data_IF_426163628569
#
_entry.id   IF_426163628569
#
_cell.length_a   1.000
_cell.length_b   1.000
_cell.length_c   1.000
_cell.angle_alpha   90.00
_cell.angle_beta   90.00
_cell.angle_gamma   90.00
#
_symmetry.space_group_name_H-M   'P 1'
#
loop_
_entity.id
_entity.type
_entity.pdbx_description
1 polymer ?
#
# COMPACT_ATOMS: atom_id res chain seq x y z
N UNK A 1 -18.13 -14.03 -13.12
CA UNK A 1 -16.67 -12.71 -12.46
C UNK A 1 -15.77 -13.69 -11.34
N UNK A 2 -14.99 -12.65 -11.69
CA UNK A 2 -12.58 -13.66 -10.86
C UNK A 2 -13.03 -13.44 -9.42
N UNK A 3 -13.93 -13.08 -8.87
CA UNK A 3 -14.00 -12.94 -7.49
C UNK A 3 -12.79 -12.38 -6.95
N UNK A 4 -12.55 -11.13 -7.76
CA UNK A 4 -11.64 -9.95 -7.68
C UNK A 4 -11.85 -9.09 -6.31
N UNK A 5 -11.62 -7.97 -5.91
CA UNK A 5 -12.12 -7.23 -3.99
C UNK A 5 -10.72 -5.85 -4.26
N UNK A 6 -11.77 -5.03 -3.85
CA UNK A 6 -10.41 -3.80 -4.22
C UNK A 6 -11.72 -2.92 -3.00
N UNK A 7 -11.69 -3.50 -1.28
CA UNK A 7 -11.93 -2.75 -0.28
C UNK A 7 -10.95 -1.97 0.27
N UNK A 8 -11.46 -0.48 0.18
CA UNK A 8 -10.49 0.43 0.42
C UNK A 8 -11.00 1.74 1.15
N UNK A 9 -10.65 2.34 2.17
CA UNK A 9 -11.38 3.20 2.99
C UNK A 9 -10.47 4.64 2.21
N UNK A 10 -11.46 5.70 2.29
CA UNK A 10 -11.32 6.83 1.35
C UNK A 10 -11.54 8.05 2.54
N UNK A 11 -10.73 8.67 2.53
CA UNK A 11 -10.69 9.70 3.79
C UNK A 11 -9.94 10.81 3.33
N UNK A 12 -10.98 11.55 2.46
CA UNK A 12 -10.87 13.38 1.32
C UNK A 12 -10.66 14.33 2.25
N UNK A 13 -11.11 14.28 3.89
CA UNK A 13 -10.89 15.60 4.48
C UNK A 13 -9.75 15.28 5.40
N UNK A 14 -9.14 14.08 5.21
CA UNK A 14 -7.47 13.75 5.88
C UNK A 14 -6.28 13.97 4.81
N UNK A 15 -6.69 13.86 2.89
CA UNK A 15 -6.07 13.67 2.56
C UNK A 15 -5.29 12.67 2.61
N UNK A 16 -6.31 11.07 3.10
CA UNK A 16 -5.89 9.68 3.20
C UNK A 16 -6.42 8.83 2.40
N UNK A 17 -5.83 7.74 1.76
CA UNK A 17 -5.99 6.18 1.50
C UNK A 17 -5.86 5.73 2.62
N UNK A 18 -6.92 4.62 2.71
CA UNK A 18 -6.51 3.03 3.42
C UNK A 18 -6.94 1.92 2.44
N UNK A 19 -5.63 1.05 2.38
CA UNK A 19 -5.82 0.00 1.44
C UNK A 19 -5.81 -1.03 2.16
N UNK A 20 -7.29 -1.69 2.24
CA UNK A 20 -7.45 -2.82 3.20
C UNK A 20 -7.76 -4.27 2.49
N UNK A 21 -7.92 -4.28 1.60
CA UNK A 21 -8.70 -5.62 1.29
C UNK A 21 -8.54 -5.68 -0.90
N UNK A 22 -7.07 -5.72 -1.31
CA UNK A 22 -6.40 -5.72 -2.73
C UNK A 22 -6.42 -7.03 -3.31
N UNK A 23 -6.84 -7.65 -3.95
CA UNK A 23 -6.72 -8.91 -4.66
C UNK A 23 -7.22 -8.49 -6.31
N UNK A 24 -6.57 -8.21 -6.98
CA UNK A 24 -6.73 -8.54 -8.57
C UNK A 24 -7.19 -9.53 -9.28
N UNK A 25 -8.13 -8.76 -10.23
CA UNK A 25 -8.51 -10.12 -11.38
C UNK A 25 -7.57 -11.46 -11.84
N UNK A 26 -6.45 -10.61 -12.05
CA UNK A 26 -4.91 -11.09 -12.43
C UNK A 26 -4.42 -12.08 -11.34
N UNK A 27 -4.50 -11.75 -10.26
CA UNK A 27 -4.31 -12.44 -8.71
C UNK A 27 -4.99 -13.79 -8.39
N UNK A 28 -6.91 -13.50 -8.98
CA UNK A 28 -7.61 -14.23 -9.07
C UNK A 28 -7.19 -15.74 -9.68
N UNK A 29 -7.55 -14.94 -10.74
CA UNK A 29 -7.33 -16.22 -12.28
C UNK A 29 -6.21 -17.12 -11.89
N UNK A 30 -4.69 -17.00 -11.17
CA UNK A 30 -4.04 -17.37 -11.22
C UNK A 30 -3.85 -18.35 -9.80
N UNK A 31 -4.74 -19.02 -9.74
CA UNK A 31 -5.19 -19.56 -8.30
C UNK A 31 -5.47 -20.69 -8.55
N UNK A 32 -5.65 -21.91 -8.43
CA UNK A 32 -6.42 -23.17 -8.45
C UNK A 32 -7.78 -23.13 -8.53
N UNK A 33 -8.85 -23.72 -9.70
CA UNK A 33 -10.02 -23.95 -9.71
C UNK A 33 -10.45 -22.15 -10.14
N UNK A 34 -10.07 -21.11 -10.28
CA UNK A 34 -10.69 -19.56 -10.68
C UNK A 34 -11.04 -19.96 -11.78
N UNK A 35 -12.31 -18.37 -11.81
CA UNK A 35 -13.35 -18.66 -13.13
C UNK A 35 -13.61 -17.47 -13.31
N UNK A 36 -14.00 -17.12 -14.59
CA UNK A 36 -13.89 -15.72 -15.40
C UNK A 36 -12.99 -15.37 -15.66
N UNK A 37 -12.95 -13.83 -16.76
CA UNK A 37 -12.00 -13.18 -16.96
C UNK A 37 -11.14 -11.60 -16.82
N UNK A 38 -10.04 -11.72 -16.72
CA UNK A 38 -9.67 -10.53 -16.69
C UNK A 38 -10.02 -9.15 -17.10
N UNK A 39 -10.78 -7.91 -16.54
CA UNK A 39 -10.85 -7.21 -17.22
C UNK A 39 -9.81 -6.24 -17.46
N UNK A 40 -9.77 -5.35 -18.48
CA UNK A 40 -8.89 -4.38 -19.02
C UNK A 40 -8.57 -3.30 -17.44
N UNK A 41 -9.71 -2.97 -16.83
CA UNK A 41 -9.68 -2.38 -15.71
C UNK A 41 -8.80 -3.63 -14.25
N UNK A 42 -7.50 -4.10 -14.36
CA UNK A 42 -7.48 -5.25 -13.55
C UNK A 42 -6.30 -4.51 -12.18
N UNK A 43 -5.73 -3.10 -12.58
CA UNK A 43 -5.01 -3.05 -11.29
C UNK A 43 -5.60 -1.57 -10.51
N UNK A 44 -4.76 -2.00 -9.20
CA UNK A 44 -5.45 -1.31 -7.78
C UNK A 44 -5.18 0.03 -8.40
N UNK A 45 -4.17 0.87 -9.27
CA UNK A 45 -4.25 2.45 -8.82
C UNK A 45 -5.41 3.01 -9.64
N UNK A 46 -6.08 2.01 -10.49
CA UNK A 46 -6.84 3.20 -11.40
C UNK A 46 -8.37 3.01 -10.86
N UNK A 47 -8.42 1.68 -10.33
CA UNK A 47 -9.72 1.13 -9.56
C UNK A 47 -9.30 3.00 -8.03
N UNK A 48 -8.60 2.47 -7.45
CA UNK A 48 -8.06 3.41 -6.26
C UNK A 48 -7.96 4.89 -6.56
N UNK A 49 -7.81 5.38 -7.99
CA UNK A 49 -8.01 6.41 -8.51
C UNK A 49 -9.52 6.97 -8.54
N UNK A 50 -10.07 5.96 -9.36
CA UNK A 50 -11.48 6.77 -9.50
C UNK A 50 -12.36 6.61 -8.26
N UNK A 51 -12.05 5.55 -7.03
CA UNK A 51 -12.64 5.65 -5.64
C UNK A 51 -11.89 6.92 -4.67
N UNK A 52 -10.77 7.00 -4.96
CA UNK A 52 -10.62 8.29 -4.54
C UNK A 52 -11.12 9.99 -5.35
N UNK A 53 -11.47 9.60 -6.56
CA UNK A 53 -11.69 10.84 -7.35
C UNK A 53 -13.25 10.92 -6.97
N UNK A 54 -14.02 10.26 -6.93
CA UNK A 54 -15.47 9.85 -6.56
C UNK A 54 -15.52 10.27 -4.76
N UNK A 55 -15.00 10.15 -4.17
CA UNK A 55 -14.59 10.28 -2.74
C UNK A 55 -14.66 11.93 -2.59
N UNK A 56 -13.32 12.27 -2.77
CA UNK A 56 -13.37 13.60 -3.40
C UNK A 56 -14.14 14.98 -3.94
N UNK A 57 -15.04 14.49 -4.95
CA UNK A 57 -15.88 15.01 -5.16
C UNK A 57 -16.86 15.37 -4.59
N UNK A 58 -17.71 14.01 -3.49
CA UNK A 58 -18.82 13.75 -2.85
C UNK A 58 -18.65 14.49 -1.79
N UNK A 59 -17.53 15.15 -1.19
CA UNK A 59 -16.68 15.35 -0.26
C UNK A 59 -16.56 17.01 -0.52
N UNK A 60 -16.45 17.54 -1.87
CA UNK A 60 -16.19 18.77 -2.23
C UNK A 60 -14.48 19.13 -2.01
N UNK A 61 -14.02 18.04 -1.53
CA UNK A 61 -11.96 18.35 -1.69
C UNK A 61 -11.52 18.34 -2.87
N UNK A 62 -10.05 18.92 -2.86
CA UNK A 62 -9.58 18.84 -4.44
C UNK A 62 -8.80 17.13 -4.42
N UNK A 63 -8.73 16.91 -5.39
CA UNK A 63 -8.24 16.17 -5.41
C UNK A 63 -6.44 15.56 -5.41
N UNK A 64 -6.33 16.71 -5.31
CA UNK A 64 -4.64 17.03 -5.14
C UNK A 64 -3.96 17.21 -3.35
N UNK A 65 -5.27 16.94 -2.60
CA UNK A 65 -5.12 16.94 -1.48
C UNK A 65 -4.61 15.69 -0.79
N UNK A 66 -4.12 14.61 -1.64
CA UNK A 66 -3.79 13.28 -1.14
C UNK A 66 -2.18 13.28 -0.41
N UNK A 67 -2.19 13.19 0.85
CA UNK A 67 -1.39 12.97 1.89
C UNK A 67 -0.73 11.88 1.84
N UNK A 68 -1.49 11.06 1.90
CA UNK A 68 -0.61 9.56 2.88
C UNK A 68 -1.71 8.25 2.17
N UNK A 69 -0.76 7.12 2.03
CA UNK A 69 -1.58 6.12 1.47
C UNK A 69 -0.91 4.63 2.59
N UNK A 70 -2.37 4.60 3.27
CA UNK A 70 -2.03 2.98 4.58
C UNK A 70 -2.51 1.93 3.75
N UNK A 71 -1.62 0.78 3.81
CA UNK A 71 -1.48 -0.95 3.35
C UNK A 71 -1.33 -1.44 4.77
N UNK A 72 -3.12 -1.83 4.80
CA UNK A 72 -3.25 -2.85 5.44
C UNK A 72 -2.58 -4.19 5.32
N UNK A 73 -2.57 -5.09 6.79
CA UNK A 73 -2.46 -6.68 5.96
C UNK A 73 -1.63 -7.32 4.93
N UNK A 74 -0.23 -6.97 4.96
CA UNK A 74 0.67 -7.20 4.18
C UNK A 74 0.93 -8.71 3.95
N UNK A 75 -0.11 -9.38 3.58
CA UNK A 75 -0.27 -11.03 3.14
C UNK A 75 0.98 -11.11 1.69
N UNK A 76 1.07 -10.86 1.32
CA UNK A 76 2.13 -10.92 -0.30
C UNK A 76 3.53 -11.34 -0.18
N UNK A 77 3.87 -11.90 -0.29
CA UNK A 77 5.27 -12.76 0.53
C UNK A 77 6.37 -12.28 -0.14
N UNK A 78 6.15 -11.65 -1.29
CA UNK A 78 7.34 -11.08 -2.04
C UNK A 78 7.72 -9.63 -1.32
N UNK A 79 6.61 -8.93 -1.31
CA UNK A 79 6.06 -7.89 -0.29
C UNK A 79 7.01 -7.61 1.30
N UNK A 80 6.66 -8.95 1.82
CA UNK A 80 6.69 -8.92 3.82
C UNK A 80 8.10 -9.62 3.28
N UNK A 81 8.62 -10.41 2.61
CA UNK A 81 10.27 -10.79 2.36
C UNK A 81 11.14 -9.44 2.06
N UNK A 82 10.49 -8.22 1.28
CA UNK A 82 11.61 -7.49 1.01
C UNK A 82 11.70 -6.54 2.34
N UNK A 83 10.30 -6.44 2.80
CA UNK A 83 10.10 -5.30 3.77
C UNK A 83 11.24 -5.83 5.56
N UNK A 84 11.09 -7.15 5.56
CA UNK A 84 11.38 -7.60 6.69
C UNK A 84 13.33 -7.84 5.94
N UNK A 85 13.81 -7.95 5.39
CA UNK A 85 15.13 -7.77 4.74
C UNK A 85 15.30 -5.99 5.03
N UNK A 86 14.69 -5.40 4.43
CA UNK A 86 14.75 -3.58 4.89
C UNK A 86 15.43 -3.52 5.97
N UNK A 87 13.96 -3.98 7.05
CA UNK A 87 14.24 -3.64 8.44
C UNK A 87 15.52 -4.14 8.94
N UNK A 88 15.93 -6.19 9.07
CA UNK A 88 17.39 -6.34 9.20
C UNK A 88 18.61 -5.39 8.53
N UNK A 89 18.58 -5.48 7.46
CA UNK A 89 19.27 -4.29 7.00
C UNK A 89 19.80 -2.81 7.72
N UNK A 90 18.55 -2.33 8.57
CA UNK A 90 18.60 -1.27 9.18
C UNK A 90 18.60 -1.81 10.87
N UNK A 91 19.45 -2.74 10.87
CA UNK A 91 19.40 -3.55 12.10
C UNK A 91 18.36 -3.22 13.20
N UNK A 92 17.00 -3.46 12.49
CA UNK A 92 15.57 -4.36 13.48
C UNK A 92 15.73 -5.24 14.11
N UNK A 93 15.64 -5.65 15.34
CA UNK A 93 15.59 -7.38 15.58
C UNK A 93 14.22 -8.06 15.51
N UNK A 94 13.09 -6.84 15.20
CA UNK A 94 11.63 -7.18 15.13
C UNK A 94 11.07 -6.28 14.06
N UNK A 95 9.75 -6.36 13.66
CA UNK A 95 8.54 -5.78 13.70
C UNK A 95 8.09 -4.65 14.53
N UNK A 96 8.55 -3.44 14.59
CA UNK A 96 7.93 -2.61 15.23
C UNK A 96 6.69 -1.93 15.72
N UNK A 97 6.28 -2.14 16.79
CA UNK A 97 4.71 -1.70 16.45
C UNK A 97 4.54 0.39 16.06
N UNK A 98 3.25 0.49 16.15
CA UNK A 98 2.82 1.64 15.31
C UNK A 98 3.53 2.82 16.13
N UNK A 99 3.52 2.67 17.34
CA UNK A 99 4.40 3.74 18.34
C UNK A 99 5.92 4.31 17.93
N UNK A 100 6.21 2.65 17.87
CA UNK A 100 7.99 3.01 17.32
C UNK A 100 7.99 2.45 16.04
N UNK A 101 7.12 2.57 14.79
CA UNK A 101 7.70 2.33 13.62
C UNK A 101 8.58 2.65 13.12
N UNK A 102 9.22 1.74 12.33
CA UNK A 102 10.46 1.89 11.67
C UNK A 102 10.19 2.90 9.89
N UNK A 103 10.73 4.10 10.25
CA UNK A 103 10.79 4.84 8.71
C UNK A 103 11.87 4.94 8.53
N UNK A 104 11.70 4.71 6.52
CA UNK A 104 12.80 5.29 5.47
C UNK A 104 12.11 6.05 4.95
N UNK A 105 13.52 6.89 4.13
CA UNK A 105 13.01 7.67 3.44
C UNK A 105 13.56 7.24 2.10
N UNK A 106 12.64 7.59 0.99
CA UNK A 106 12.15 7.10 -0.20
C UNK A 106 14.36 7.47 -1.09
N UNK A 107 15.19 8.27 -0.38
CA UNK A 107 16.05 8.50 -0.49
C UNK A 107 17.32 7.10 0.19
N UNK A 108 16.65 6.32 0.75
CA UNK A 108 17.36 4.90 1.26
C UNK A 108 17.40 3.85 0.65
N UNK A 109 18.13 3.14 0.56
CA UNK A 109 18.13 1.66 -0.34
C UNK A 109 17.27 0.33 0.19
N UNK A 110 16.13 0.89 1.57
CA UNK A 110 15.55 0.56 2.08
C UNK A 110 14.50 1.01 1.55
N UNK A 111 13.87 2.62 1.53
CA UNK A 111 12.89 2.73 1.51
C UNK A 111 13.03 2.57 -0.48
N UNK A 112 13.86 2.47 -1.05
CA UNK A 112 13.97 2.65 -2.45
C UNK A 112 12.90 1.01 -3.02
N UNK A 113 13.84 -0.37 -1.74
CA UNK A 113 13.38 -1.26 -2.04
C UNK A 113 12.04 -1.71 -1.81
N UNK A 114 11.49 -1.22 -0.68
CA UNK A 114 9.97 -1.22 -0.38
C UNK A 114 9.00 -0.52 -1.35
N UNK A 115 9.44 0.43 -1.92
CA UNK A 115 8.90 1.11 -2.86
C UNK A 115 8.99 0.65 -4.29
N UNK A 116 9.75 -0.55 -4.24
CA UNK A 116 9.75 -1.56 -5.29
C UNK A 116 8.96 -2.42 -5.23
N UNK A 117 7.94 -2.38 -4.49
CA UNK A 117 7.41 -4.13 -4.12
C UNK A 117 6.20 -3.47 -4.70
N UNK A 118 4.99 -4.52 -5.02
CA UNK A 118 3.99 -4.41 -5.54
C UNK A 118 2.75 -3.02 -4.98
N UNK A 119 3.41 -3.03 -3.44
CA UNK A 119 2.36 -2.34 -3.02
C UNK A 119 3.00 -0.94 -3.25
N UNK A 120 4.21 -0.64 -2.73
CA UNK A 120 4.87 0.79 -3.60
C UNK A 120 4.96 1.18 -4.96
N UNK A 121 4.76 0.37 -5.64
CA UNK A 121 5.16 0.97 -6.75
C UNK A 121 3.52 1.03 -7.18
N UNK A 122 2.32 0.67 -6.74
CA UNK A 122 1.06 0.76 -7.34
C UNK A 122 0.35 1.98 -6.57
N UNK A 123 0.93 2.59 -5.24
CA UNK A 123 0.84 3.90 -4.96
C UNK A 123 1.56 4.83 -5.92
N UNK A 124 2.55 4.58 -6.36
CA UNK A 124 3.42 5.50 -6.86
C UNK A 124 2.65 5.61 -8.59
N UNK A 125 2.45 4.63 -9.44
CA UNK A 125 1.65 4.43 -10.37
C UNK A 125 0.29 4.92 -10.48
N UNK A 126 -0.23 5.35 -9.15
CA UNK A 126 -1.69 5.94 -8.99
C UNK A 126 -1.30 7.75 -9.27
N UNK A 127 -0.31 7.92 -8.81
CA UNK A 127 0.19 9.44 -8.54
C UNK A 127 1.35 9.65 -10.09
N UNK A 128 1.90 8.68 -10.74
CA UNK A 128 2.11 9.06 -11.99
C UNK A 128 1.20 9.05 -13.47
N UNK A 129 0.46 8.29 -13.14
CA UNK A 129 -0.49 8.58 -14.40
C UNK A 129 -1.87 9.86 -14.05
N UNK A 130 -2.34 9.68 -13.12
CA UNK A 130 -3.37 10.70 -12.61
C UNK A 130 -2.42 12.18 -12.05
N UNK A 131 -0.96 12.49 -12.42
CA UNK A 131 -0.49 14.13 -11.60
C UNK A 131 -1.27 14.89 -12.15
N UNK A 132 -2.40 14.89 -13.89
CA UNK A 132 -2.99 16.04 -14.07
C UNK A 132 -4.19 16.39 -12.95
N UNK A 133 -4.64 15.53 -12.27
CA UNK A 133 -5.81 15.50 -11.38
C UNK A 133 -4.94 15.37 -9.98
N UNK A 134 -4.29 14.77 -9.50
CA UNK A 134 -3.33 14.43 -8.29
C UNK A 134 -2.45 15.50 -7.96
N UNK A 135 -2.20 16.57 -9.07
CA UNK A 135 -0.64 17.38 -9.03
C UNK A 135 0.43 16.35 -8.97
N UNK A 136 1.56 16.91 -9.09
CA UNK A 136 2.91 16.87 -9.46
C UNK A 136 3.33 16.20 -7.85
N UNK A 137 3.24 14.55 -6.95
CA UNK A 137 3.54 14.25 -6.43
C UNK A 137 4.51 13.26 -6.36
N UNK A 138 5.86 13.43 -4.93
CA UNK A 138 6.73 12.14 -4.88
C UNK A 138 6.15 11.52 -3.08
N UNK A 139 6.63 10.40 -3.40
CA UNK A 139 6.17 9.66 -2.45
C UNK A 139 8.03 9.98 -1.40
N UNK A 140 7.62 10.24 0.18
CA UNK A 140 8.76 10.97 0.72
C UNK A 140 9.54 9.89 1.63
N UNK A 141 8.26 9.08 1.94
CA UNK A 141 9.18 8.36 3.14
C UNK A 141 7.92 7.30 3.68
N UNK A 142 8.60 5.93 3.97
CA UNK A 142 7.80 4.61 3.93
C UNK A 142 7.84 4.39 5.39
N UNK A 143 6.79 4.26 6.27
CA UNK A 143 6.46 3.59 7.94
C UNK A 143 6.24 2.26 7.56
N UNK A 144 7.05 1.47 8.51
CA UNK A 144 6.81 -0.17 8.80
C UNK A 144 6.22 -0.19 10.24
N UNK A 145 4.98 -1.13 10.19
CA UNK A 145 4.71 -1.11 11.38
C UNK A 145 3.75 -2.60 11.55
N UNK A 146 3.43 -3.52 12.94
CA UNK A 146 2.36 -4.06 13.30
C UNK A 146 1.23 -3.72 13.55
N UNK A 147 0.16 -4.40 13.83
CA UNK A 147 -0.75 -4.20 14.70
C UNK A 147 -0.23 -4.59 16.17
N UNK A 148 -0.69 -3.36 17.24
CA UNK A 148 0.13 -3.95 18.56
C UNK A 148 0.90 -3.25 18.76
N UNK A 149 2.33 -3.96 19.54
CA UNK A 149 3.35 -4.13 20.59
C UNK A 149 4.59 -3.99 19.70
N UNK A 150 4.19 -4.50 18.65
CA UNK A 150 5.27 -5.50 17.41
C UNK A 150 5.11 -6.84 17.20
N UNK A 151 6.42 -7.61 16.43
CA UNK A 151 6.17 -8.79 16.34
C UNK A 151 7.66 -9.21 15.83
N UNK A 152 8.40 -10.28 16.42
CA UNK A 152 9.72 -10.66 16.16
C UNK A 152 9.52 -11.54 14.57
N UNK A 153 10.62 -11.26 13.82
CA UNK A 153 10.42 -11.78 12.84
C UNK A 153 10.33 -13.37 12.99
N UNK A 154 9.43 -14.11 12.58
CA UNK A 154 8.66 -15.54 12.52
C UNK A 154 8.45 -15.88 11.39
N UNK A 155 8.92 -17.00 11.10
CA UNK A 155 9.28 -17.89 9.39
C UNK A 155 7.55 -18.25 9.14
N UNK A 156 6.64 -17.45 10.31
CA UNK A 156 5.27 -18.13 10.26
C UNK A 156 3.91 -16.82 9.98
N UNK A 157 4.59 -15.79 8.93
CA UNK A 157 3.67 -14.72 9.05
C UNK A 157 2.51 -15.01 8.19
N UNK A 158 1.89 -16.13 7.86
CA UNK A 158 0.49 -16.12 7.78
C UNK A 158 -0.49 -16.53 8.39
N UNK A 159 -0.25 -16.14 10.22
CA UNK A 159 -1.25 -16.19 11.30
C UNK A 159 -1.61 -14.58 11.01
N UNK A 160 -2.99 -14.83 11.76
CA UNK A 160 -3.97 -13.11 10.98
C UNK A 160 -3.12 -12.70 12.37
N UNK A 161 -2.48 -12.88 13.57
CA UNK A 161 -1.74 -11.84 14.50
C UNK A 161 -0.49 -11.22 13.99
N UNK A 162 0.55 -11.53 13.06
CA UNK A 162 1.35 -10.53 12.45
C UNK A 162 1.42 -10.42 11.46
N UNK A 163 0.71 -9.24 11.15
CA UNK A 163 0.25 -8.30 9.74
C UNK A 163 1.27 -7.33 9.51
N UNK A 164 2.16 -7.03 8.83
CA UNK A 164 3.35 -5.83 8.56
C UNK A 164 2.15 -5.01 8.01
N UNK A 165 2.02 -3.53 8.15
CA UNK A 165 1.62 -2.45 7.44
C UNK A 165 2.56 -1.37 6.83
N UNK A 166 2.20 -0.71 6.04
CA UNK A 166 2.90 0.80 5.72
C UNK A 166 2.04 1.63 5.61
N UNK A 167 2.99 3.23 5.68
CA UNK A 167 2.41 4.15 5.82
C UNK A 167 3.05 4.73 4.88
N UNK A 168 2.69 5.18 3.38
CA UNK A 168 3.39 5.90 2.78
C UNK A 168 3.28 7.80 2.70
N UNK A 169 4.19 8.36 2.81
CA UNK A 169 3.86 9.72 3.05
C UNK A 169 4.06 10.35 1.85
N UNK A 170 2.85 11.14 0.80
CA UNK A 170 3.05 11.95 -0.10
C UNK A 170 3.18 13.31 0.33
N UNK A 171 4.34 14.11 -0.59
CA UNK A 171 4.36 15.03 -0.34
C UNK A 171 4.30 15.96 -2.31
N UNK A 172 3.76 17.05 -2.49
CA UNK A 172 4.56 17.83 -4.03
C UNK A 172 6.00 18.05 -4.14
N UNK A 173 6.18 17.51 -5.59
CA UNK A 173 7.29 17.35 -6.01
C UNK A 173 8.04 18.42 -6.29
#
# INVERSE_FOLDING_TARGET
PTQAVYENVMVPASGAIVFDQNFSPTSKIARPKAVGTVPYLDKLSDVAYFQWQHSCRARGVEQSSLKVVFRSKIIHKGTSDIVIKALKDAAYTRIPGFAEKAVFSMDSREGQAILGTVHGSSTAWMLIQHKKQLGLKRISEVAVFSSGTGHEFSRHMLSLATTISLRFTIIDA
#
